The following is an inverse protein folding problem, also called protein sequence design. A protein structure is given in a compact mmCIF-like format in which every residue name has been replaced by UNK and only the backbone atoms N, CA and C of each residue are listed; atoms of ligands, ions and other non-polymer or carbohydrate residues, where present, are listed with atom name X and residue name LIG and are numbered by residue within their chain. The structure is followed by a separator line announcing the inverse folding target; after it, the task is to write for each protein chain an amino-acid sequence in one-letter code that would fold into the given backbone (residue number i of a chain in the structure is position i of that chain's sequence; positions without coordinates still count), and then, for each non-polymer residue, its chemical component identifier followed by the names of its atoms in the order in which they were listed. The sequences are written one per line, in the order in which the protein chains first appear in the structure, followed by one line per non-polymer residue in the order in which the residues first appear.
data_IF_220740064759
#
_entry.id   IF_220740064759
#
_cell.length_a   1.000
_cell.length_b   1.000
_cell.length_c   1.000
_cell.angle_alpha   90.00
_cell.angle_beta   90.00
_cell.angle_gamma   90.00
#
_symmetry.space_group_name_H-M   'P 1'
#
loop_
_entity.id
_entity.type
_entity.pdbx_description
1 polymer ?
#
# COMPACT_ATOMS: atom_id res chain seq x y z
N UNK A 1 1.10 14.19 -7.41
CA UNK A 1 0.80 15.67 -7.46
C UNK A 1 -0.78 15.94 -6.67
N UNK A 2 -0.54 17.39 -6.53
CA UNK A 2 -1.89 17.81 -6.01
C UNK A 2 -2.68 18.38 -7.23
N UNK A 3 -3.75 18.18 -6.55
CA UNK A 3 -5.16 18.96 -7.64
C UNK A 3 -5.83 20.33 -6.80
N UNK A 4 -5.15 20.95 -6.39
CA UNK A 4 -5.83 22.38 -5.35
C UNK A 4 -7.01 21.89 -4.75
N UNK A 5 -7.22 20.83 -4.20
CA UNK A 5 -8.22 20.22 -3.23
C UNK A 5 -7.84 19.44 -2.19
N UNK A 6 -8.09 19.49 -1.29
CA UNK A 6 -7.64 18.55 0.08
C UNK A 6 -7.72 17.05 0.06
N UNK A 7 -8.49 16.25 -1.20
CA UNK A 7 -9.12 14.98 -1.09
C UNK A 7 -8.21 14.75 -2.57
N UNK A 8 -7.31 15.95 -3.61
CA UNK A 8 -6.07 15.40 -4.08
C UNK A 8 -4.65 15.82 -3.89
N UNK A 9 -4.53 16.35 -2.21
CA UNK A 9 -3.41 16.71 -1.92
C UNK A 9 -3.21 15.55 -1.16
N UNK A 10 -2.58 14.66 -1.71
CA UNK A 10 -2.41 13.46 -0.91
C UNK A 10 -0.94 12.33 -1.21
N UNK A 11 -0.02 11.66 -0.19
CA UNK A 11 1.18 10.99 -0.19
C UNK A 11 0.28 9.98 0.69
N UNK A 12 1.29 8.90 -0.41
CA UNK A 12 1.28 7.64 0.58
C UNK A 12 3.32 7.14 0.31
N UNK A 13 3.76 7.10 1.71
CA UNK A 13 5.61 6.66 1.79
C UNK A 13 4.91 5.10 2.48
N UNK A 14 5.23 4.68 1.27
CA UNK A 14 5.46 2.67 1.31
C UNK A 14 6.85 2.66 1.76
N UNK A 15 7.47 1.59 2.31
CA UNK A 15 8.41 0.75 2.21
C UNK A 15 8.64 -0.51 2.65
N UNK A 16 9.48 -1.66 2.63
CA UNK A 16 9.75 -3.07 3.15
C UNK A 16 9.18 -2.71 4.54
N UNK A 17 8.68 -3.76 5.03
CA UNK A 17 8.91 -3.38 7.18
C UNK A 17 9.97 -3.97 7.26
N UNK A 18 10.26 -3.65 8.79
CA UNK A 18 11.36 -4.03 9.62
C UNK A 18 10.70 -5.26 10.16
N UNK A 19 9.52 -5.18 10.60
CA UNK A 19 8.43 -5.75 11.64
C UNK A 19 8.26 -7.50 10.98
N UNK A 20 8.21 -8.41 11.93
CA UNK A 20 7.60 -9.75 11.30
C UNK A 20 6.07 -9.67 11.59
N UNK A 21 5.29 -8.79 11.26
CA UNK A 21 3.85 -9.06 11.82
C UNK A 21 3.84 -7.98 10.12
N UNK A 22 4.39 -7.76 9.57
CA UNK A 22 4.34 -6.72 8.67
C UNK A 22 5.28 -6.85 7.11
N UNK A 23 4.22 -6.62 5.90
CA UNK A 23 5.13 -6.83 4.58
C UNK A 23 5.72 -5.26 4.32
N UNK A 24 5.02 -4.40 4.95
CA UNK A 24 5.23 -2.91 4.42
C UNK A 24 4.52 -2.00 5.35
N UNK A 25 5.65 -1.06 5.91
CA UNK A 25 5.12 0.17 6.83
C UNK A 25 4.40 1.40 5.62
N UNK A 26 3.44 1.90 6.13
CA UNK A 26 2.48 2.92 5.40
C UNK A 26 2.92 4.05 6.13
N UNK A 27 3.12 4.93 5.82
CA UNK A 27 2.52 6.64 6.28
C UNK A 27 2.10 7.17 5.37
N UNK A 28 0.70 8.14 5.69
CA UNK A 28 -0.22 9.23 5.39
C UNK A 28 0.11 10.11 5.94
N UNK A 29 0.44 11.17 4.80
CA UNK A 29 0.68 12.10 4.88
C UNK A 29 -0.73 13.24 3.87
N UNK A 30 -0.89 14.45 4.46
CA UNK A 30 -1.84 14.85 4.14
C UNK A 30 -1.03 16.71 3.83
N UNK A 31 -0.78 16.98 2.85
CA UNK A 31 -0.57 17.98 2.53
C UNK A 31 -1.40 18.95 2.57
N UNK A 32 -1.31 20.23 3.24
CA UNK A 32 -1.88 21.45 2.67
C UNK A 32 -1.98 21.90 1.91
N UNK A 33 -3.19 22.94 1.40
CA UNK A 33 -3.17 23.54 0.20
C UNK A 33 -2.48 24.50 0.42
N UNK A 34 -3.08 25.36 1.43
CA UNK A 34 -2.81 26.92 1.48
C UNK A 34 -1.92 27.21 2.41
N UNK A 35 -1.64 26.37 3.61
CA UNK A 35 -0.59 26.03 4.63
C UNK A 35 0.68 25.53 4.21
N UNK A 36 1.84 25.77 4.28
CA UNK A 36 2.79 24.98 4.62
C UNK A 36 3.39 23.94 5.28
N UNK A 37 2.39 22.66 5.55
CA UNK A 37 1.96 22.44 6.56
C UNK A 37 1.86 20.74 5.85
N UNK A 38 2.69 19.62 6.33
CA UNK A 38 2.52 18.31 6.49
C UNK A 38 1.94 17.18 7.43
N UNK A 39 0.59 17.19 7.27
CA UNK A 39 0.51 16.23 9.04
C UNK A 39 0.60 14.21 8.52
N UNK A 40 1.08 14.16 9.42
CA UNK A 40 1.28 12.49 9.45
C UNK A 40 0.51 11.64 10.37
N UNK A 41 -0.26 12.39 11.13
CA UNK A 41 -0.69 11.69 12.22
C UNK A 41 -1.96 10.27 11.91
N UNK A 42 -2.85 10.50 10.83
CA UNK A 42 -3.65 10.04 10.49
C UNK A 42 -3.78 9.07 9.57
N UNK A 43 -4.37 8.51 9.05
CA UNK A 43 -4.79 7.34 8.25
C UNK A 43 -5.73 7.98 7.33
N UNK A 44 -5.67 7.60 5.96
CA UNK A 44 -6.86 8.27 5.06
C UNK A 44 -7.18 6.45 4.41
N UNK A 45 -8.51 6.12 4.44
CA UNK A 45 -8.82 4.56 3.89
C UNK A 45 -8.63 4.32 2.42
N UNK A 46 -9.79 5.52 1.72
CA UNK A 46 -8.68 5.67 0.28
C UNK A 46 -7.61 5.17 -0.54
N UNK A 47 -6.61 5.97 0.11
CA UNK A 47 -5.10 5.61 0.02
C UNK A 47 -4.58 4.62 0.48
N UNK A 48 -5.26 3.68 1.70
CA UNK A 48 -4.19 2.85 2.30
C UNK A 48 -5.36 1.73 1.54
N UNK A 49 -6.29 1.90 0.66
CA UNK A 49 -6.53 0.48 -0.33
C UNK A 49 -5.97 0.35 -1.15
N UNK A 50 -5.25 1.50 -2.08
CA UNK A 50 -4.37 1.52 -2.88
C UNK A 50 -2.45 1.15 -2.27
N UNK A 51 -2.45 0.92 -1.31
CA UNK A 51 -0.86 0.12 -0.73
C UNK A 51 -0.79 -1.33 -1.20
N UNK A 52 -1.49 -2.11 -0.62
CA UNK A 52 -1.35 -3.22 -1.60
C UNK A 52 -0.93 -3.88 -2.30
N UNK A 53 -2.17 -3.11 -3.18
CA UNK A 53 -1.75 -3.43 -5.22
C UNK A 53 -0.46 -3.09 -5.16
N UNK A 54 0.14 -1.29 -4.89
CA UNK A 54 1.78 -0.85 -4.92
C UNK A 54 2.35 -1.73 -4.72
N UNK A 55 2.81 -1.89 -3.22
CA UNK A 55 3.31 -2.69 -3.02
C UNK A 55 4.02 -4.06 -3.49
N UNK A 56 2.92 -5.02 -3.98
CA UNK A 56 3.25 -5.90 -4.76
C UNK A 56 3.67 -5.44 -6.13
N UNK A 57 3.44 -4.52 -6.97
CA UNK A 57 3.48 -3.84 -8.19
C UNK A 57 4.88 -3.79 -8.20
N UNK A 58 5.34 -2.82 -7.06
CA UNK A 58 6.77 -2.31 -6.95
C UNK A 58 7.84 -3.53 -6.20
N UNK A 59 7.57 -4.57 -5.92
CA UNK A 59 8.14 -5.67 -5.81
C UNK A 59 8.91 -5.65 -3.85
N UNK A 60 8.01 -4.75 -3.65
CA UNK A 60 7.78 -5.04 -1.38
C UNK A 60 7.50 -6.03 -1.10
N UNK A 61 6.83 -6.61 -1.55
CA UNK A 61 5.95 -7.63 -0.65
C UNK A 61 6.70 -8.68 -1.54
N UNK A 62 7.41 -9.73 -0.27
CA UNK A 62 8.19 -10.67 -0.51
C UNK A 62 7.56 -12.36 -0.71
N UNK A 63 6.52 -12.35 0.29
CA UNK A 63 5.90 -13.42 0.71
C UNK A 63 4.22 -13.17 -0.14
N UNK A 64 4.02 -14.64 -0.81
CA UNK A 64 2.73 -14.99 -1.37
C UNK A 64 2.24 -15.49 0.12
N UNK A 65 0.81 -14.88 0.26
CA UNK A 65 0.32 -15.50 1.45
C UNK A 65 -1.39 -15.34 0.83
N UNK A 66 -1.97 -16.56 0.60
CA UNK A 66 -3.17 -16.80 0.11
C UNK A 66 -4.46 -15.86 0.71
N UNK A 67 -5.07 -15.22 0.34
CA UNK A 67 -6.15 -14.51 0.92
C UNK A 67 -7.38 -15.29 0.81
N UNK A 68 -8.62 -14.80 1.70
CA UNK A 68 -10.23 -14.99 1.38
C UNK A 68 -10.54 -14.54 0.01
N UNK A 69 -11.25 -15.65 -0.53
CA UNK A 69 -12.34 -15.06 -1.51
C UNK A 69 -13.77 -15.33 -1.74
N UNK A 70 -14.61 -14.52 -1.70
CA UNK A 70 -16.20 -15.15 -2.30
C UNK A 70 -16.71 -15.78 -3.43
N UNK A 71 -15.55 -14.79 -4.21
CA UNK A 71 -16.24 -15.24 -5.67
C UNK A 71 -15.08 -16.58 -6.07
N UNK A 72 -15.83 -17.68 -6.88
CA UNK A 72 -15.48 -18.76 -7.17
C UNK A 72 -14.51 -18.40 -8.52
N UNK A 73 -13.00 -18.84 -8.40
CA UNK A 73 -11.87 -19.32 -9.48
C UNK A 73 -11.20 -17.77 -8.96
N UNK A 74 -11.31 -16.54 -8.39
CA UNK A 74 -10.56 -15.62 -7.98
C UNK A 74 -9.33 -15.79 -6.98
N UNK A 75 -8.08 -15.86 -7.52
CA UNK A 75 -7.23 -16.26 -6.02
C UNK A 75 -7.01 -14.77 -5.91
N UNK A 76 -6.68 -14.61 -4.48
CA UNK A 76 -6.70 -13.72 -3.51
C UNK A 76 -5.33 -13.24 -2.64
N UNK A 77 -4.65 -12.29 -2.47
CA UNK A 77 -3.69 -12.67 -1.69
C UNK A 77 -3.82 -11.40 -0.61
N UNK A 78 -2.90 -11.70 0.43
CA UNK A 78 -3.13 -11.16 2.21
C UNK A 78 -2.07 -9.99 2.16
N UNK A 79 -2.09 -9.09 2.32
CA UNK A 79 -0.72 -7.96 2.45
C UNK A 79 -1.36 -7.50 3.74
N UNK A 80 -0.05 -7.60 4.91
CA UNK A 80 0.12 -7.49 5.98
C UNK A 80 0.68 -5.93 5.82
N UNK A 81 0.10 -4.53 6.50
CA UNK A 81 0.50 -3.51 6.71
C UNK A 81 0.54 -2.72 7.50
N UNK A 82 1.79 -2.09 8.01
CA UNK A 82 1.44 -1.15 8.94
C UNK A 82 1.49 0.24 8.94
N UNK A 83 0.27 1.38 9.54
CA UNK A 83 0.12 2.29 9.28
C UNK A 83 1.26 2.91 10.43
N UNK A 84 2.25 3.40 10.44
CA UNK A 84 3.00 4.13 11.01
C UNK A 84 2.31 5.40 11.44
N UNK A 85 1.80 6.62 11.32
CA UNK A 85 1.10 7.30 11.30
C UNK A 85 -0.10 6.71 13.14
N UNK A 86 -0.40 6.38 12.58
CA UNK A 86 -1.86 5.47 13.34
C UNK A 86 -0.76 3.89 14.75
N UNK A 87 0.03 3.44 13.94
CA UNK A 87 0.55 2.78 14.91
C UNK A 87 -0.63 1.44 14.99
N UNK A 88 -1.36 1.22 13.98
CA UNK A 88 -1.93 0.36 13.67
C UNK A 88 -2.06 -0.48 12.22
N UNK A 89 -1.91 -1.84 12.49
CA UNK A 89 -2.02 -3.13 11.74
C UNK A 89 -3.15 -3.04 11.02
N UNK A 90 -3.29 -3.87 9.40
CA UNK A 90 -4.25 -4.37 8.87
C UNK A 90 -3.82 -5.42 7.58
N UNK A 91 -4.89 -5.68 7.61
CA UNK A 91 -4.30 -7.18 6.65
C UNK A 91 -5.74 -7.23 5.39
N UNK A 92 -5.41 -6.61 4.70
CA UNK A 92 -6.59 -6.11 3.30
C UNK A 92 -6.09 -7.76 2.69
N UNK A 93 -6.83 -7.95 1.69
CA UNK A 93 -7.07 -8.68 0.88
C UNK A 93 -7.23 -8.33 -0.65
N UNK A 94 -6.55 -8.46 -1.63
CA UNK A 94 -5.92 -8.38 -2.89
C UNK A 94 -6.75 -9.47 -4.10
N UNK A 95 -7.62 -8.90 -5.44
CA UNK A 95 -7.29 -9.87 -6.12
C UNK A 95 -5.54 -10.32 -6.88
N UNK A 96 -5.02 -11.53 -6.45
CA UNK A 96 -3.83 -11.68 -6.46
C UNK A 96 -3.58 -11.64 -8.49
N UNK A 97 -2.87 -11.27 -8.60
CA UNK A 97 -1.90 -10.83 -9.75
C UNK A 97 -0.84 -11.80 -10.22
N UNK A 98 -0.85 -12.83 -11.05
CA UNK A 98 0.07 -14.01 -11.22
C UNK A 98 1.24 -13.03 -11.28
N UNK A 99 2.25 -13.06 -10.17
CA UNK A 99 3.36 -12.72 -10.09
C UNK A 99 4.39 -12.95 -11.00
N UNK A 100 4.21 -14.11 -11.44
CA UNK A 100 5.44 -14.85 -12.47
C UNK A 100 5.52 -14.10 -13.80
N UNK A 101 4.65 -13.82 -14.42
CA UNK A 101 4.77 -13.18 -15.47
C UNK A 101 5.45 -11.20 -15.45
N UNK A 102 5.90 -10.77 -14.17
CA UNK A 102 6.29 -9.08 -14.21
C UNK A 102 7.11 -9.16 -13.35
N UNK A 103 7.63 -10.10 -12.95
CA UNK A 103 9.10 -10.23 -11.61
C UNK A 103 10.00 -10.78 -13.03
N UNK A 104 10.43 -10.69 -14.04
CA UNK A 104 11.31 -10.63 -15.00
C UNK A 104 11.29 -9.28 -15.12
N UNK A 105 13.13 -8.90 -14.74
CA UNK A 105 13.37 -8.00 -14.56
C UNK A 105 13.48 -6.89 -16.17
N UNK A 106 12.71 -6.11 -16.17
CA UNK A 106 12.65 -5.38 -17.38
C UNK A 106 13.89 -4.71 -17.12
N UNK A 107 15.52 -5.22 -18.16
CA UNK A 107 16.50 -4.98 -18.21
C UNK A 107 16.53 -3.04 -18.45
N UNK A 108 16.35 -2.64 -17.06
CA UNK A 108 16.81 -1.12 -17.21
C UNK A 108 18.06 -0.71 -17.64
N UNK A 109 18.32 0.19 -18.65
CA UNK A 109 19.45 0.28 -19.44
C UNK A 109 20.70 0.99 -18.32
#
# INVERSE_FOLDING_TARGET
MGGSRVITSKIAIVKVSDRSDADVDYTFAQAGITEDLIGYTGNCGNISSAVGPFAVSEGLVKDVRPGVSLVDGLETQEIRIFNTGTQKSSTPTYPSTKTEKWLKPANLP
#
